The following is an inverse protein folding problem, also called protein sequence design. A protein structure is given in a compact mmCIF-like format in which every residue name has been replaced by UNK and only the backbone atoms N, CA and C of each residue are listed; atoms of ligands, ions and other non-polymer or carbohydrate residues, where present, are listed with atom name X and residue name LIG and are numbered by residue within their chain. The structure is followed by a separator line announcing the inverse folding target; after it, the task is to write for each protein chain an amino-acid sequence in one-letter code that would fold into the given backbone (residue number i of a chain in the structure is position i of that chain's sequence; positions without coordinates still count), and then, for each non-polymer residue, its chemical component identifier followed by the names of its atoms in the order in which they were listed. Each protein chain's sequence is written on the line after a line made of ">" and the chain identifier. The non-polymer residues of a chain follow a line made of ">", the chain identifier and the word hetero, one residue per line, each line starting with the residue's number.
data_IF_454321077911
#
_entry.id   IF_454321077911
#
_cell.length_a   1.000
_cell.length_b   1.000
_cell.length_c   1.000
_cell.angle_alpha   90.00
_cell.angle_beta   90.00
_cell.angle_gamma   90.00
#
_symmetry.space_group_name_H-M   'P 1'
#
loop_
_entity.id
_entity.type
_entity.pdbx_description
1 polymer ?
#
# COMPACT_ATOMS: atom_id res chain seq x y z
N UNK A 1 -22.29 -22.21 -0.97
CA UNK A 1 -21.27 -23.26 -1.52
C UNK A 1 -20.06 -22.64 -1.49
N UNK A 2 -19.29 -23.55 -0.65
CA UNK A 2 -17.96 -22.82 -0.28
C UNK A 2 -16.69 -23.98 -1.35
N UNK A 3 -17.32 -24.96 -1.56
CA UNK A 3 -16.53 -26.38 -2.03
C UNK A 3 -16.44 -26.22 -3.56
N UNK A 4 -17.87 -25.69 -4.25
CA UNK A 4 -17.79 -25.36 -5.81
C UNK A 4 -16.59 -24.13 -5.86
N UNK A 5 -16.86 -23.30 -5.25
CA UNK A 5 -16.07 -21.82 -5.23
C UNK A 5 -14.46 -22.14 -5.45
N UNK A 6 -14.20 -23.80 -4.71
CA UNK A 6 -12.69 -23.47 -4.25
C UNK A 6 -12.36 -25.05 -5.27
N UNK A 7 -13.79 -25.63 -6.27
CA UNK A 7 -13.36 -26.40 -7.07
C UNK A 7 -13.12 -25.58 -8.30
N UNK A 8 -14.20 -24.33 -8.37
CA UNK A 8 -13.31 -23.43 -9.96
C UNK A 8 -12.53 -23.04 -9.37
N UNK A 9 -11.95 -22.34 -8.74
CA UNK A 9 -10.58 -21.79 -8.15
C UNK A 9 -9.09 -22.85 -8.89
N UNK A 10 -9.46 -23.62 -8.14
CA UNK A 10 -8.19 -24.89 -8.21
C UNK A 10 -8.40 -25.59 -9.60
N UNK A 11 -9.50 -25.74 -10.64
CA UNK A 11 -9.58 -25.83 -11.91
C UNK A 11 -8.53 -24.89 -12.69
N UNK A 12 -9.13 -23.97 -12.64
CA UNK A 12 -8.49 -22.40 -13.32
C UNK A 12 -7.00 -22.14 -13.04
N UNK A 13 -6.43 -22.58 -11.69
CA UNK A 13 -5.06 -22.90 -11.63
C UNK A 13 -4.15 -24.17 -12.21
N UNK A 14 -4.66 -25.33 -12.26
CA UNK A 14 -4.60 -26.11 -12.53
C UNK A 14 -4.56 -26.00 -14.33
N UNK A 15 -5.46 -25.34 -14.89
CA UNK A 15 -4.96 -25.09 -16.53
C UNK A 15 -4.50 -24.18 -16.75
N UNK A 16 -4.02 -22.93 -16.17
CA UNK A 16 -2.77 -22.51 -16.33
C UNK A 16 -1.95 -22.91 -16.14
N UNK A 17 -1.69 -23.73 -15.00
CA UNK A 17 -0.09 -24.57 -15.00
C UNK A 17 -0.14 -25.49 -15.90
N UNK A 18 -1.05 -25.91 -16.68
CA UNK A 18 -0.58 -27.34 -17.12
C UNK A 18 -0.74 -26.52 -18.81
N UNK A 19 -1.44 -25.51 -19.39
CA UNK A 19 -1.52 -25.20 -20.38
C UNK A 19 -0.34 -24.00 -20.52
N UNK A 20 0.40 -24.30 -20.26
CA UNK A 20 2.32 -23.36 -20.56
C UNK A 20 2.79 -23.77 -22.01
N UNK A 21 2.03 -23.24 -23.16
CA UNK A 21 3.11 -23.04 -24.34
C UNK A 21 4.02 -22.24 -24.09
N UNK A 22 4.70 -22.13 -24.97
CA UNK A 22 5.89 -21.25 -24.71
C UNK A 22 6.06 -20.02 -24.45
N UNK A 23 6.09 -19.35 -23.14
CA UNK A 23 5.70 -18.07 -22.54
C UNK A 23 6.48 -17.53 -23.28
N UNK A 24 6.57 -16.36 -24.18
CA UNK A 24 7.33 -15.63 -24.81
C UNK A 24 8.42 -14.71 -23.58
N UNK A 25 9.68 -14.70 -23.37
CA UNK A 25 10.64 -14.41 -22.44
C UNK A 25 9.40 -13.02 -21.79
N UNK A 26 9.15 -13.46 -20.24
CA UNK A 26 8.47 -12.45 -19.66
C UNK A 26 9.56 -10.95 -19.24
N UNK A 27 9.21 -9.92 -20.12
CA UNK A 27 9.98 -8.88 -20.13
C UNK A 27 9.99 -8.57 -18.90
N UNK A 28 11.24 -8.12 -18.15
CA UNK A 28 11.44 -8.03 -16.93
C UNK A 28 11.11 -6.72 -16.80
N UNK A 29 10.04 -6.31 -16.35
CA UNK A 29 9.54 -5.12 -15.26
C UNK A 29 10.99 -3.80 -15.71
N UNK A 30 10.58 -3.05 -16.29
CA UNK A 30 11.48 -2.27 -16.06
C UNK A 30 11.91 -1.65 -14.94
N UNK A 31 13.44 -1.57 -14.36
CA UNK A 31 13.81 -1.49 -13.21
C UNK A 31 12.44 -0.42 -12.44
N UNK A 32 11.88 0.52 -13.10
CA UNK A 32 10.72 1.40 -12.32
C UNK A 32 9.72 1.06 -12.12
N UNK A 33 9.29 -0.21 -12.62
CA UNK A 33 7.83 -0.88 -12.57
C UNK A 33 7.84 -2.18 -11.45
N UNK A 34 9.06 -2.08 -10.21
CA UNK A 34 8.56 -2.36 -8.98
C UNK A 34 7.85 -2.49 -8.48
N UNK A 35 6.74 -3.32 -8.69
CA UNK A 35 5.31 -3.54 -7.62
C UNK A 35 5.84 -3.52 -5.86
N UNK A 36 5.23 -2.49 -5.71
CA UNK A 36 5.38 -2.25 -3.63
C UNK A 36 5.16 -3.54 -3.25
N UNK A 37 6.35 -4.10 -2.20
CA UNK A 37 5.39 -5.12 -1.41
C UNK A 37 4.26 -4.55 -0.36
N UNK A 38 3.81 -5.57 0.23
CA UNK A 38 2.54 -5.30 1.17
C UNK A 38 3.74 -5.06 2.35
N UNK A 39 4.81 -5.31 2.56
CA UNK A 39 5.28 -4.98 3.67
C UNK A 39 5.57 -2.95 3.95
N UNK A 40 6.37 -2.71 2.38
CA UNK A 40 6.11 -1.55 2.64
C UNK A 40 5.09 -0.58 2.61
N UNK A 41 4.01 -1.30 2.15
CA UNK A 41 2.47 -0.83 1.53
C UNK A 41 2.41 -0.28 3.58
N UNK A 42 2.71 -1.58 3.89
CA UNK A 42 1.92 -1.41 5.58
C UNK A 42 2.71 -0.47 6.70
N UNK A 43 4.00 -0.41 5.89
CA UNK A 43 4.71 0.59 6.71
C UNK A 43 4.27 1.92 6.29
N UNK A 44 3.75 2.04 4.94
CA UNK A 44 3.48 3.43 4.28
C UNK A 44 2.24 4.12 5.38
N UNK A 45 1.28 3.28 5.21
CA UNK A 45 0.09 2.92 6.45
C UNK A 45 0.14 3.66 7.42
N UNK A 46 1.28 3.00 8.09
CA UNK A 46 1.64 3.19 10.19
C UNK A 46 1.98 4.90 9.91
N UNK A 47 2.72 4.94 8.63
CA UNK A 47 3.60 6.28 8.31
C UNK A 47 2.24 7.11 8.90
N UNK A 48 1.71 7.18 7.14
CA UNK A 48 0.21 7.86 7.43
C UNK A 48 -0.29 8.18 8.32
N UNK A 49 -0.74 7.11 9.42
CA UNK A 49 -1.72 6.94 10.41
C UNK A 49 -0.58 8.17 11.64
N UNK A 50 0.35 8.00 11.60
CA UNK A 50 0.98 8.98 12.93
C UNK A 50 0.98 10.41 12.34
N UNK A 51 1.52 10.70 11.09
CA UNK A 51 1.18 11.87 10.67
C UNK A 51 0.25 12.14 10.88
N UNK A 52 -1.30 11.93 10.20
CA UNK A 52 -2.58 11.83 10.59
C UNK A 52 -2.76 12.52 12.00
N UNK A 53 -2.42 11.75 13.28
CA UNK A 53 -2.56 11.64 14.49
C UNK A 53 -1.59 12.88 14.79
N UNK A 54 -0.38 13.22 14.52
CA UNK A 54 0.03 14.28 15.18
C UNK A 54 -0.34 15.60 14.31
N UNK A 55 -1.23 15.59 12.98
CA UNK A 55 -1.23 16.96 12.65
C UNK A 55 -3.06 17.03 12.81
N UNK A 56 -3.66 16.44 14.22
CA UNK A 56 -4.63 16.17 14.75
C UNK A 56 -5.82 16.11 13.85
N UNK A 57 -5.57 15.97 12.54
CA UNK A 57 -6.77 15.13 11.90
C UNK A 57 -7.57 14.06 12.09
N UNK A 58 -7.13 13.14 13.18
CA UNK A 58 -7.66 11.97 13.41
C UNK A 58 -7.36 11.75 14.90
N UNK A 59 -7.86 11.31 15.64
CA UNK A 59 -7.49 10.94 16.82
C UNK A 59 -7.30 9.34 17.48
N UNK A 60 -6.11 9.32 17.99
CA UNK A 60 -5.29 8.18 18.30
C UNK A 60 -6.69 7.36 19.38
N UNK A 61 -6.79 5.90 19.00
CA UNK A 61 -8.11 5.06 19.15
C UNK A 61 -9.27 5.59 19.21
N UNK A 62 -9.76 6.09 18.04
CA UNK A 62 -11.25 6.00 18.03
C UNK A 62 -11.40 5.48 17.13
N UNK A 63 -12.40 4.72 16.63
CA UNK A 63 -12.85 3.95 15.49
C UNK A 63 -12.11 4.52 13.71
N UNK A 64 -11.10 3.52 13.83
CA UNK A 64 -10.16 3.71 12.36
C UNK A 64 -11.03 3.65 11.11
N UNK A 65 -11.80 4.37 11.12
CA UNK A 65 -13.05 4.57 9.74
C UNK A 65 -12.35 5.53 8.43
N UNK A 66 -11.35 6.51 8.92
CA UNK A 66 -10.52 7.23 7.93
C UNK A 66 -9.07 6.20 7.22
N UNK A 67 -8.40 5.23 7.88
CA UNK A 67 -7.44 4.54 8.01
C UNK A 67 -7.66 3.47 7.09
N UNK A 68 -9.10 2.79 7.34
CA UNK A 68 -9.91 1.99 6.46
C UNK A 68 -10.21 2.69 5.25
N UNK A 69 -10.65 3.72 5.11
CA UNK A 69 -11.31 4.36 3.73
C UNK A 69 -9.71 4.65 2.79
N UNK A 70 -8.64 5.33 3.66
CA UNK A 70 -7.31 5.32 3.05
C UNK A 70 -6.62 3.90 2.32
N UNK A 71 -6.83 2.92 3.08
CA UNK A 71 -6.48 1.68 2.78
C UNK A 71 -6.88 1.63 1.68
N UNK A 72 -8.08 1.47 1.25
CA UNK A 72 -9.20 0.82 0.53
C UNK A 72 -8.68 1.61 -0.83
N UNK A 73 -8.35 3.05 -0.57
CA UNK A 73 -8.27 3.71 -1.87
C UNK A 73 -6.90 3.38 -2.57
N UNK A 74 -5.72 3.53 -1.58
CA UNK A 74 -4.67 3.09 -2.05
C UNK A 74 -4.67 1.88 -2.67
N UNK A 75 -5.24 0.42 -2.14
CA UNK A 75 -5.20 -0.60 -2.67
C UNK A 75 -5.55 -0.90 -3.93
N UNK A 76 -6.12 -0.07 -4.50
CA UNK A 76 -7.26 0.15 -5.67
C UNK A 76 -6.05 0.48 -6.70
N UNK A 77 -4.58 1.13 -6.63
CA UNK A 77 -4.07 2.44 -7.51
C UNK A 77 -3.10 1.74 -7.60
N UNK A 78 -2.48 0.15 -7.21
CA UNK A 78 -1.59 -0.82 -7.48
C UNK A 78 0.19 0.11 -7.58
N UNK A 79 0.27 0.52 -6.76
CA UNK A 79 1.19 1.69 -6.69
C UNK A 79 2.90 0.91 -6.73
N UNK A 80 3.61 1.65 -7.47
CA UNK A 80 5.00 1.52 -7.64
C UNK A 80 5.61 1.60 -6.08
N UNK A 81 7.02 0.88 -6.38
CA UNK A 81 8.15 1.74 -4.81
C UNK A 81 8.30 3.08 -4.62
N UNK A 82 8.25 3.83 -6.71
CA UNK A 82 8.77 5.25 -6.33
C UNK A 82 7.75 6.46 -6.22
N UNK A 83 6.35 5.67 -5.94
CA UNK A 83 4.97 6.42 -5.85
C UNK A 83 5.19 6.13 -4.11
N UNK A 84 5.37 5.18 -3.35
CA UNK A 84 5.24 5.18 -2.25
C UNK A 84 6.46 5.76 -1.55
N UNK A 85 7.40 5.91 -2.05
CA UNK A 85 8.98 6.86 -1.80
C UNK A 85 8.43 8.11 -1.72
N UNK A 86 7.62 8.87 -2.78
CA UNK A 86 7.25 9.91 -2.81
C UNK A 86 6.34 10.43 -1.68
N UNK A 87 5.35 9.26 -1.71
CA UNK A 87 4.18 9.79 -0.36
C UNK A 87 5.02 9.91 0.54
N UNK A 88 6.03 8.85 1.21
CA UNK A 88 6.33 8.49 2.17
C UNK A 88 7.61 10.24 2.57
N UNK A 89 8.36 10.72 1.47
CA UNK A 89 8.87 11.84 1.55
C UNK A 89 7.68 13.09 1.59
N UNK A 90 6.70 13.18 1.65
CA UNK A 90 5.42 14.13 1.49
C UNK A 90 5.39 13.88 3.42
N UNK A 91 5.20 13.00 3.43
CA UNK A 91 4.60 12.69 4.80
C UNK A 91 5.47 13.26 5.88
N UNK A 92 7.05 12.86 5.59
CA UNK A 92 8.06 13.47 6.45
C UNK A 92 7.96 14.66 6.43
N UNK A 93 8.00 15.41 5.22
CA UNK A 93 8.21 16.82 5.16
C UNK A 93 7.07 17.18 5.79
N UNK A 94 5.92 16.73 5.92
CA UNK A 94 4.89 17.12 7.00
C UNK A 94 4.98 17.45 9.02
N UNK A 95 6.04 15.97 9.05
CA UNK A 95 6.23 15.83 10.35
C UNK A 95 7.38 17.12 10.65
N UNK A 96 8.56 16.84 9.84
CA UNK A 96 9.59 17.60 9.86
C UNK A 96 8.88 19.29 10.24
N UNK A 97 8.23 19.91 9.21
CA UNK A 97 7.26 21.16 9.11
C UNK A 97 6.49 21.34 10.54
N UNK A 98 5.92 20.61 11.42
CA UNK A 98 5.18 20.45 12.31
C UNK A 98 6.18 20.55 14.04
N UNK A 99 7.20 19.79 13.70
CA UNK A 99 8.17 19.76 14.34
C UNK A 99 9.13 21.05 15.08
N UNK A 100 8.99 21.88 13.86
CA UNK A 100 9.46 23.32 13.72
C UNK A 100 8.77 24.36 14.23
N UNK A 101 7.68 23.69 13.95
CA UNK A 101 6.39 25.06 14.47
C UNK A 101 6.22 24.78 15.86
N UNK A 102 6.33 23.68 16.21
CA UNK A 102 5.95 23.18 17.56
C UNK A 102 7.58 23.73 18.69
N UNK A 103 8.16 23.67 18.41
CA UNK A 103 9.83 24.12 18.99
C UNK A 103 10.00 25.70 18.75
N UNK A 104 9.15 26.46 17.90
CA UNK A 104 9.17 27.92 17.74
C UNK A 104 8.19 28.28 19.01
N UNK A 105 7.25 27.61 19.36
CA UNK A 105 6.48 27.75 20.19
C UNK A 105 6.45 27.46 22.16
N UNK A 106 7.65 26.91 22.18
CA UNK A 106 8.58 26.66 23.24
C UNK A 106 9.38 28.06 23.46
#
# INVERSE_FOLDING_TARGET
>A
NIAAAVQVISYELYCAATQSSPVPPISTPAEDEQWVTYEAMENLYAHLEQTLVDIAFIEAGKPRNVMRRLRRLFSRTQLDVNEVNILRGILTAVQQRLERVVNRER
#
